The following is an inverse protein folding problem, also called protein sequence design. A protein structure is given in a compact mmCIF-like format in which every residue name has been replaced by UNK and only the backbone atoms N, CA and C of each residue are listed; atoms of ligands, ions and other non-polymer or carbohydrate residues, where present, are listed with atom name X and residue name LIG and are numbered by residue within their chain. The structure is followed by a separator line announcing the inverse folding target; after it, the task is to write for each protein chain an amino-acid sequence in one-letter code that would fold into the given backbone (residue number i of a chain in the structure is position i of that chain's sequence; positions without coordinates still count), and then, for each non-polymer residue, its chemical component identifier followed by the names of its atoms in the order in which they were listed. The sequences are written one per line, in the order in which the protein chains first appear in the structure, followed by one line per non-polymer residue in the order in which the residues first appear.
data_IF_504664780744
#
_entry.id   IF_504664780744
#
_cell.length_a   1.000
_cell.length_b   1.000
_cell.length_c   1.000
_cell.angle_alpha   90.00
_cell.angle_beta   90.00
_cell.angle_gamma   90.00
#
_symmetry.space_group_name_H-M   'P 1'
#
loop_
_entity.id
_entity.type
_entity.pdbx_description
1 polymer ?
#
# COMPACT_ATOMS: atom_id res chain seq x y z
N UNK A 1 22.51 -5.38 -0.10
CA UNK A 1 21.16 -5.56 0.17
C UNK A 1 20.06 -6.10 -0.54
N UNK A 2 19.07 -6.98 -0.47
CA UNK A 2 18.47 -7.74 -1.16
C UNK A 2 16.67 -6.99 -1.59
N UNK A 3 16.74 -6.62 -2.60
CA UNK A 3 15.17 -6.41 -3.09
C UNK A 3 14.43 -7.61 -3.33
N UNK A 4 13.28 -7.43 -3.26
CA UNK A 4 12.38 -8.28 -3.36
C UNK A 4 10.76 -7.47 -3.87
N UNK A 5 10.54 -7.97 -5.50
CA UNK A 5 8.99 -7.12 -6.24
C UNK A 5 8.32 -8.00 -6.30
N UNK A 6 7.03 -8.43 -5.99
CA UNK A 6 5.96 -9.37 -6.37
C UNK A 6 5.01 -8.01 -6.41
N UNK A 7 4.44 -8.99 -8.11
CA UNK A 7 3.70 -8.16 -8.86
C UNK A 7 2.34 -9.58 -8.35
N UNK A 8 1.43 -8.64 -8.07
CA UNK A 8 0.24 -9.41 -7.89
C UNK A 8 -0.83 -9.33 -8.45
N UNK A 9 -1.86 -9.55 -9.68
CA UNK A 9 -2.96 -9.36 -10.13
C UNK A 9 -2.66 -8.56 -11.33
N UNK A 10 -3.67 -8.25 -12.19
CA UNK A 10 -4.04 -8.14 -13.71
C UNK A 10 -4.83 -9.76 -14.26
N UNK A 11 -5.43 -9.07 -15.29
CA UNK A 11 -6.20 -9.81 -16.04
C UNK A 11 -6.50 -11.32 -16.42
N UNK A 12 -5.30 -11.91 -16.06
CA UNK A 12 -5.07 -13.10 -15.64
C UNK A 12 -4.51 -13.92 -14.62
N UNK A 13 -4.50 -13.18 -13.26
CA UNK A 13 -4.41 -13.28 -11.92
C UNK A 13 -3.00 -14.22 -11.41
N UNK A 14 -2.42 -14.15 -12.44
CA UNK A 14 -0.55 -14.60 -11.78
C UNK A 14 -0.02 -13.26 -11.35
N UNK A 15 0.85 -13.90 -10.09
CA UNK A 15 1.92 -14.18 -9.51
C UNK A 15 3.22 -13.75 -10.05
N UNK A 16 4.22 -12.52 -9.75
CA UNK A 16 5.06 -12.63 -10.42
C UNK A 16 6.45 -11.97 -9.41
N UNK A 17 7.17 -12.87 -9.02
CA UNK A 17 8.49 -12.43 -8.25
C UNK A 17 9.23 -12.22 -9.07
N UNK A 18 10.25 -11.16 -8.20
CA UNK A 18 11.77 -10.52 -8.85
C UNK A 18 12.41 -10.24 -7.50
N UNK A 19 14.04 -10.98 -7.80
CA UNK A 19 15.30 -10.77 -6.33
C UNK A 19 15.97 -9.94 -7.25
N UNK A 20 16.38 -8.63 -6.61
CA UNK A 20 17.57 -8.30 -6.55
C UNK A 20 18.67 -7.85 -5.53
N UNK A 21 19.70 -8.62 -5.67
CA UNK A 21 20.86 -8.32 -4.68
C UNK A 21 21.79 -7.11 -5.46
N UNK A 22 21.51 -6.00 -4.33
CA UNK A 22 22.81 -5.14 -4.72
C UNK A 22 24.30 -5.37 -4.09
N UNK A 23 24.35 -6.24 -3.22
CA UNK A 23 25.51 -7.07 -3.02
C UNK A 23 26.96 -7.30 -4.48
N UNK A 24 27.90 -6.25 -4.41
CA UNK A 24 29.13 -5.92 -5.10
C UNK A 24 28.85 -5.59 -6.32
N UNK A 25 27.45 -4.90 -6.47
CA UNK A 25 27.34 -4.20 -7.68
C UNK A 25 27.66 -2.46 -7.75
N UNK A 26 27.63 -2.19 -8.74
CA UNK A 26 28.78 -0.63 -9.30
C UNK A 26 27.50 0.40 -8.66
N UNK A 27 25.90 -0.25 -9.48
CA UNK A 27 24.81 0.79 -9.07
C UNK A 27 23.89 0.44 -7.98
N UNK A 28 24.74 -0.13 -6.96
CA UNK A 28 23.77 -0.75 -5.48
C UNK A 28 23.31 0.19 -4.73
N UNK A 29 24.22 2.27 -4.80
CA UNK A 29 23.51 3.39 -4.01
C UNK A 29 22.20 4.03 -4.60
N UNK A 30 22.29 3.86 -6.05
CA UNK A 30 20.86 4.20 -6.48
C UNK A 30 19.63 3.58 -6.55
N UNK A 31 20.02 1.95 -6.27
CA UNK A 31 19.12 1.25 -6.18
C UNK A 31 18.60 0.99 -4.56
N UNK A 32 19.44 1.12 -3.48
CA UNK A 32 19.24 1.32 -1.88
C UNK A 32 18.52 2.54 -1.63
N UNK A 33 18.73 3.67 -2.61
CA UNK A 33 17.85 4.93 -1.90
C UNK A 33 16.56 5.09 -2.60
N UNK A 34 16.41 4.36 -3.49
CA UNK A 34 14.79 4.11 -4.05
C UNK A 34 14.42 3.36 -3.52
N UNK A 35 15.30 2.07 -2.95
CA UNK A 35 13.99 0.81 -2.07
C UNK A 35 13.44 2.18 -0.55
N UNK A 36 14.42 2.70 0.05
CA UNK A 36 14.38 2.90 1.11
C UNK A 36 12.96 4.33 0.52
N UNK A 37 13.19 5.00 -0.08
CA UNK A 37 11.81 5.93 -0.80
C UNK A 37 10.71 5.01 -0.90
N UNK A 38 10.89 4.37 -1.67
CA UNK A 38 9.45 3.19 -2.27
C UNK A 38 9.00 2.36 -0.65
N UNK A 39 10.01 2.07 -0.10
CA UNK A 39 9.19 1.46 1.24
C UNK A 39 8.44 2.15 2.57
N UNK A 40 8.11 3.75 1.89
CA UNK A 40 7.05 4.61 2.15
C UNK A 40 6.13 4.18 2.57
N UNK A 41 5.44 4.19 3.76
CA UNK A 41 4.50 3.71 3.98
C UNK A 41 2.53 3.49 2.96
N UNK A 42 2.87 2.50 2.48
CA UNK A 42 2.10 2.27 1.39
C UNK A 42 0.61 1.97 2.32
N UNK A 43 -0.49 2.72 1.15
CA UNK A 43 -1.79 2.55 1.65
C UNK A 43 -2.61 0.94 1.78
N UNK A 44 -3.04 1.07 3.27
CA UNK A 44 -3.77 -0.63 3.32
C UNK A 44 -4.04 -1.27 2.16
N UNK A 45 -4.32 -0.64 1.00
CA UNK A 45 -4.85 -0.88 -0.57
C UNK A 45 -6.59 -1.41 -0.20
N UNK A 46 -6.90 -1.01 0.96
CA UNK A 46 -8.31 -0.77 0.90
C UNK A 46 -9.03 0.34 0.59
N UNK A 47 -10.78 0.45 -0.47
CA UNK A 47 -11.83 0.87 -0.85
C UNK A 47 -12.49 1.06 0.05
N UNK A 48 -12.63 2.37 0.74
CA UNK A 48 -13.61 2.54 1.57
C UNK A 48 -14.79 3.22 0.92
N UNK A 49 -15.84 2.62 1.04
CA UNK A 49 -17.23 3.63 0.50
C UNK A 49 -18.40 3.94 2.17
N UNK A 50 -18.01 5.25 2.55
CA UNK A 50 -18.87 5.51 3.17
C UNK A 50 -20.08 6.13 2.98
N UNK A 51 -21.37 5.92 3.23
CA UNK A 51 -22.65 6.48 2.73
C UNK A 51 -23.59 7.04 4.16
N UNK A 52 -24.35 7.92 4.28
CA UNK A 52 -24.79 8.46 5.51
C UNK A 52 -26.02 9.49 4.61
N UNK A 53 -26.93 8.97 5.03
CA UNK A 53 -28.57 9.39 4.37
C UNK A 53 -28.57 9.80 3.18
N UNK A 54 -28.07 8.75 1.88
CA UNK A 54 -28.36 9.05 0.28
C UNK A 54 -26.78 9.79 0.16
N UNK A 55 -26.13 10.38 0.77
CA UNK A 55 -24.83 10.65 0.36
C UNK A 55 -23.62 9.51 0.38
N UNK A 56 -23.31 9.83 -0.64
CA UNK A 56 -21.97 8.76 -0.61
C UNK A 56 -20.59 8.95 -0.99
N UNK A 57 -19.61 8.98 -0.60
CA UNK A 57 -18.08 9.10 -0.11
C UNK A 57 -17.31 8.08 -0.65
N UNK A 58 -16.16 7.59 -1.81
CA UNK A 58 -15.76 6.61 -1.72
C UNK A 58 -13.93 7.25 -1.28
N UNK A 59 -13.42 6.36 -1.03
CA UNK A 59 -11.88 6.72 -0.07
C UNK A 59 -11.48 5.76 -0.11
N UNK A 60 -10.31 6.18 0.38
CA UNK A 60 -8.65 5.73 -0.33
C UNK A 60 -7.51 5.66 0.76
N UNK A 61 -7.00 4.92 2.03
CA UNK A 61 -5.88 5.31 2.58
C UNK A 61 -4.64 5.86 1.27
N UNK A 62 -3.79 6.87 1.18
CA UNK A 62 -3.32 7.74 2.78
C UNK A 62 -4.13 8.94 2.84
N UNK A 63 -5.33 9.14 1.69
CA UNK A 63 -5.83 9.76 1.71
C UNK A 63 -6.70 10.41 2.96
N UNK A 64 -7.20 9.37 3.90
CA UNK A 64 -8.01 9.62 5.20
C UNK A 64 -7.78 10.56 6.14
N UNK A 65 -9.25 11.22 6.48
CA UNK A 65 -8.82 12.23 7.79
C UNK A 65 -8.86 11.29 8.73
N UNK A 66 -8.47 11.98 9.47
CA UNK A 66 -8.50 11.46 11.17
C UNK A 66 -10.02 10.75 11.66
N UNK A 67 -10.96 11.97 11.10
CA UNK A 67 -12.66 11.74 11.23
C UNK A 67 -13.28 10.08 10.78
N UNK A 68 -12.64 10.16 9.09
CA UNK A 68 -12.86 9.29 8.51
C UNK A 68 -12.57 7.88 9.25
N UNK A 69 -11.03 8.14 8.97
CA UNK A 69 -10.23 6.53 10.19
C UNK A 69 -10.79 6.52 11.18
N UNK A 70 -11.51 7.71 11.86
CA UNK A 70 -12.25 6.99 13.15
C UNK A 70 -13.57 6.69 12.94
N UNK A 71 -14.46 6.89 12.73
CA UNK A 71 -15.70 6.40 11.96
C UNK A 71 -15.02 4.95 11.15
N UNK A 72 -14.13 4.52 9.96
CA UNK A 72 -14.05 3.39 9.99
C UNK A 72 -13.78 2.73 11.02
N UNK A 73 -12.73 2.52 11.72
CA UNK A 73 -12.31 1.54 12.85
C UNK A 73 -13.63 1.10 13.75
N UNK A 74 -14.11 2.80 13.87
CA UNK A 74 -15.72 2.52 14.86
C UNK A 74 -16.41 1.65 14.38
N UNK A 75 -17.00 1.70 13.00
CA UNK A 75 -18.40 0.85 12.45
C UNK A 75 -17.60 -0.70 11.86
N UNK A 76 -16.33 -0.49 11.53
CA UNK A 76 -15.79 -2.08 11.38
C UNK A 76 -15.19 -2.77 12.76
N UNK A 77 -15.36 -1.91 13.85
CA UNK A 77 -14.31 -3.07 15.09
C UNK A 77 -13.59 -3.57 14.61
N UNK A 78 -12.61 -2.84 14.06
CA UNK A 78 -11.10 -3.41 13.95
C UNK A 78 -10.33 -2.03 15.26
N UNK A 79 -10.93 -2.04 16.74
CA UNK A 79 -9.92 -1.97 17.45
C UNK A 79 -11.09 -2.32 18.67
N UNK A 80 -11.31 -3.81 18.75
CA UNK A 80 -11.35 -4.29 20.45
C UNK A 80 -10.62 -4.98 20.85
#
# INVERSE_FOLDING_TARGET
MLITVTRSGGFAGGEEERELDTSGRRDAPQWEELAHRAVAPAPDGYHYRITVDGRAVDLQDPYLSEDQRRLIRGVLGEGA
#
